data_IF_329305128974
#
_entry.id   IF_329305128974
#
_cell.length_a   1.000
_cell.length_b   1.000
_cell.length_c   1.000
_cell.angle_alpha   90.00
_cell.angle_beta   90.00
_cell.angle_gamma   90.00
#
_symmetry.space_group_name_H-M   'P 1'
#
loop_
_entity.id
_entity.type
_entity.pdbx_description
1 polymer ?
#
# COMPACT_ATOMS: atom_id res chain seq x y z
N UNK A 1 17.07 27.86 4.97
CA UNK A 1 15.74 27.22 5.54
C UNK A 1 16.48 25.35 5.57
N UNK A 2 16.51 24.78 6.89
CA UNK A 2 16.79 23.57 6.35
C UNK A 2 15.65 22.81 6.11
N UNK A 3 15.55 21.64 5.13
CA UNK A 3 14.82 21.28 4.75
C UNK A 3 14.35 19.97 5.87
N UNK A 4 13.12 20.19 5.75
CA UNK A 4 12.19 18.90 7.01
C UNK A 4 12.40 17.37 6.97
N UNK A 5 12.89 17.14 5.52
CA UNK A 5 13.26 15.76 4.95
C UNK A 5 14.63 15.92 4.48
N UNK A 6 15.56 15.09 4.73
CA UNK A 6 16.55 15.26 4.37
C UNK A 6 16.57 13.78 3.37
N UNK A 7 16.79 14.35 1.64
CA UNK A 7 17.01 13.41 0.89
C UNK A 7 18.54 12.69 0.33
N UNK A 8 19.43 13.87 0.78
CA UNK A 8 20.80 13.58 0.30
C UNK A 8 21.89 13.23 0.58
N UNK A 9 21.36 13.17 2.29
CA UNK A 9 22.76 12.93 2.91
C UNK A 9 23.13 11.13 2.98
N UNK A 10 21.81 10.63 3.13
CA UNK A 10 21.40 9.16 3.55
C UNK A 10 20.60 8.65 2.65
N UNK A 11 20.88 7.32 2.63
CA UNK A 11 19.84 6.59 1.61
C UNK A 11 19.25 5.56 2.12
N UNK A 12 17.85 5.93 2.50
CA UNK A 12 16.72 5.36 3.63
C UNK A 12 16.05 4.63 2.59
N UNK A 13 16.18 4.59 1.60
CA UNK A 13 15.08 3.91 0.43
C UNK A 13 14.98 2.16 0.70
N UNK A 14 16.06 1.52 1.45
CA UNK A 14 15.93 -0.08 1.53
C UNK A 14 14.97 -0.04 2.82
N UNK A 15 14.78 1.33 3.41
CA UNK A 15 13.99 0.81 4.56
C UNK A 15 12.24 1.43 4.71
N UNK A 16 12.19 2.03 3.06
CA UNK A 16 10.54 1.81 2.41
C UNK A 16 9.67 0.45 2.53
N UNK A 17 10.89 -0.70 2.27
CA UNK A 17 10.65 -1.73 1.81
C UNK A 17 9.54 -2.74 3.37
N UNK A 18 10.06 -2.64 4.27
CA UNK A 18 9.57 -3.12 5.59
C UNK A 18 8.50 -2.14 5.72
N UNK A 19 8.50 -0.82 5.82
CA UNK A 19 7.28 0.25 5.88
C UNK A 19 6.43 0.28 4.75
N UNK A 20 6.33 -0.66 3.39
CA UNK A 20 5.42 -0.57 2.62
C UNK A 20 5.03 -1.95 3.01
N UNK A 21 5.62 -3.02 3.58
CA UNK A 21 4.72 -4.07 3.81
C UNK A 21 3.84 -4.20 5.09
N UNK A 22 4.57 -3.18 6.22
CA UNK A 22 3.67 -2.95 7.30
C UNK A 22 2.44 -2.28 6.93
N UNK A 23 2.38 -1.51 5.78
CA UNK A 23 1.18 -0.63 5.25
C UNK A 23 0.13 -1.62 4.04
N UNK A 24 0.55 -3.03 3.98
CA UNK A 24 -0.30 -3.80 3.18
C UNK A 24 -0.87 -4.59 4.72
N UNK A 25 -0.36 -4.84 5.83
CA UNK A 25 -0.77 -5.34 6.88
C UNK A 25 -1.76 -4.93 7.74
N UNK A 26 -1.21 -2.90 7.84
CA UNK A 26 -2.38 -2.41 8.55
C UNK A 26 -4.07 -2.68 8.39
N UNK A 27 -4.39 -2.41 6.62
CA UNK A 27 -5.99 -3.16 6.22
C UNK A 27 -6.29 -4.23 6.92
N UNK A 28 -5.24 -5.51 6.75
CA UNK A 28 -5.62 -6.64 7.22
C UNK A 28 -5.96 -7.27 8.82
N UNK A 29 -4.81 -6.64 9.20
CA UNK A 29 -5.23 -6.60 10.67
C UNK A 29 -6.42 -5.85 11.19
N UNK A 30 -6.87 -4.36 10.34
CA UNK A 30 -7.91 -3.76 10.66
C UNK A 30 -9.56 -4.13 10.33
N UNK A 31 -9.32 -5.18 9.21
CA UNK A 31 -10.45 -6.14 8.76
C UNK A 31 -10.40 -6.91 9.98
N UNK A 32 -9.69 -7.70 10.48
CA UNK A 32 -9.84 -8.65 11.35
C UNK A 32 -10.33 -8.21 12.97
N UNK A 33 -10.06 -6.69 13.04
CA UNK A 33 -10.68 -6.47 14.34
C UNK A 33 -11.93 -6.24 13.95
N UNK A 34 -12.09 -5.30 12.58
CA UNK A 34 -13.77 -5.21 13.03
C UNK A 34 -14.82 -6.47 12.59
N UNK A 35 -13.87 -7.68 12.18
CA UNK A 35 -14.66 -8.82 11.97
C UNK A 35 -15.21 -9.23 12.94
N UNK A 36 -14.55 -9.32 14.18
CA UNK A 36 -14.71 -9.30 15.53
C UNK A 36 -14.87 -11.09 15.66
N UNK A 37 -15.67 -11.22 16.30
CA UNK A 37 -16.24 -12.82 16.31
C UNK A 37 -16.30 -13.64 15.17
N UNK A 38 -16.71 -12.90 14.02
CA UNK A 38 -16.89 -13.53 12.57
C UNK A 38 -15.04 -13.99 12.01
N UNK A 39 -14.69 -13.47 12.70
CA UNK A 39 -13.07 -13.81 12.46
C UNK A 39 -12.48 -15.35 12.82
N UNK A 40 -12.75 -16.46 12.36
CA UNK A 40 -12.47 -17.81 12.44
C UNK A 40 -10.56 -18.18 12.01
N UNK A 41 -9.87 -18.23 13.37
CA UNK A 41 -8.43 -18.13 13.33
C UNK A 41 -7.79 -19.56 12.55
N UNK A 42 -9.32 -20.69 12.32
CA UNK A 42 -8.65 -21.85 11.72
C UNK A 42 -9.19 -21.89 9.85
N UNK A 43 -9.69 -20.78 9.79
CA UNK A 43 -10.42 -20.48 8.61
C UNK A 43 -10.13 -19.02 8.12
N UNK A 44 -9.62 -18.71 7.96
CA UNK A 44 -9.37 -16.65 8.45
C UNK A 44 -9.23 -16.87 6.88
N UNK A 45 -9.76 -17.15 5.40
CA UNK A 45 -10.08 -16.97 4.13
C UNK A 45 -11.10 -16.89 4.15
N UNK A 46 -12.27 -17.35 5.07
CA UNK A 46 -13.62 -16.91 5.16
C UNK A 46 -14.12 -16.38 6.11
N UNK A 47 -13.41 -15.49 6.54
CA UNK A 47 -14.13 -13.95 7.52
C UNK A 47 -15.34 -13.53 6.48
N UNK A 48 -14.73 -12.84 5.20
CA UNK A 48 -15.76 -12.39 4.69
C UNK A 48 -17.35 -12.95 4.35
N UNK A 49 -16.77 -14.16 4.36
CA UNK A 49 -18.32 -15.05 3.64
C UNK A 49 -19.05 -15.12 5.09
N UNK A 50 -18.54 -14.74 6.68
CA UNK A 50 -19.14 -15.19 7.71
C UNK A 50 -19.53 -14.17 7.77
N UNK A 51 -18.63 -12.70 7.90
CA UNK A 51 -19.50 -11.21 7.63
C UNK A 51 -20.49 -11.24 6.97
N UNK A 52 -20.44 -11.80 5.84
CA UNK A 52 -22.00 -11.54 5.06
C UNK A 52 -22.96 -12.37 5.62
N UNK A 53 -22.92 -13.50 6.05
CA UNK A 53 -23.67 -14.16 6.42
C UNK A 53 -24.83 -13.65 7.83
N UNK A 54 -23.43 -13.28 9.02
CA UNK A 54 -23.91 -12.64 10.19
C UNK A 54 -25.10 -11.34 10.02
N UNK A 55 -26.34 -11.38 9.83
CA UNK A 55 -27.66 -10.33 10.22
C UNK A 55 -27.64 -9.27 11.15
N UNK A 56 -26.36 -9.68 12.02
CA UNK A 56 -26.55 -9.04 13.10
C UNK A 56 -25.77 -7.78 12.97
N UNK A 57 -24.72 -7.94 11.51
CA UNK A 57 -23.90 -6.84 11.52
C UNK A 57 -24.33 -5.57 10.17
N UNK A 58 -23.92 -4.38 10.76
CA UNK A 58 -24.25 -3.45 9.73
C UNK A 58 -24.11 -3.55 8.10
N UNK A 59 -24.45 -3.52 6.67
CA UNK A 59 -23.93 -3.60 5.86
C UNK A 59 -22.78 -3.01 5.54
N UNK A 60 -22.85 -1.49 5.72
CA UNK A 60 -21.44 -1.06 5.69
C UNK A 60 -20.52 -1.46 6.44
N UNK A 61 -20.11 -1.52 7.68
CA UNK A 61 -19.73 -2.86 7.98
C UNK A 61 -19.00 -3.75 7.45
N UNK A 62 -19.62 -4.80 6.65
CA UNK A 62 -19.65 -5.39 5.96
C UNK A 62 -18.53 -5.56 4.62
N UNK A 63 -19.28 -3.76 4.50
CA UNK A 63 -18.63 -3.35 2.66
C UNK A 63 -17.24 -3.40 3.18
N UNK A 64 -16.77 -2.45 4.67
CA UNK A 64 -15.60 -1.94 4.78
C UNK A 64 -14.87 -3.09 5.01
N UNK A 65 -14.68 -4.26 5.71
CA UNK A 65 -14.47 -5.25 5.87
C UNK A 65 -13.54 -5.87 4.66
N UNK A 66 -15.00 -6.21 3.74
CA UNK A 66 -14.33 -6.41 2.38
C UNK A 66 -12.95 -5.48 1.59
N UNK A 67 -13.85 -3.96 1.87
CA UNK A 67 -13.04 -3.44 1.06
C UNK A 67 -11.10 -3.28 1.54
N UNK A 68 -11.45 -3.39 2.87
CA UNK A 68 -9.61 -3.65 3.87
C UNK A 68 -8.75 -4.88 3.66
N UNK A 69 -9.54 -5.69 2.87
CA UNK A 69 -9.42 -7.41 2.55
C UNK A 69 -8.34 -7.24 1.42
N UNK A 70 -9.77 -6.34 0.45
CA UNK A 70 -9.14 -6.16 -0.93
C UNK A 70 -7.97 -5.31 -1.21
N UNK A 71 -7.83 -4.25 0.12
CA UNK A 71 -7.04 -3.50 -0.33
C UNK A 71 -5.58 -3.79 0.23
N UNK A 72 -5.51 -5.23 1.57
CA UNK A 72 -4.09 -5.52 2.12
C UNK A 72 -4.22 -6.75 0.74
N UNK A 73 -4.77 -7.38 0.30
CA UNK A 73 -4.37 -8.55 -1.36
C UNK A 73 -3.77 -7.29 -2.16
N UNK A 74 -4.27 -5.97 -2.55
CA UNK A 74 -4.02 -5.75 -3.42
C UNK A 74 -2.17 -4.74 -3.50
N UNK A 75 -2.08 -4.44 -1.95
CA UNK A 75 -0.74 -4.67 -1.23
C UNK A 75 0.48 -5.87 -1.60
N UNK A 76 -0.09 -6.68 -1.25
CA UNK A 76 0.38 -7.76 -1.51
C UNK A 76 0.94 -8.00 -3.00
N UNK A 77 0.29 -8.25 -3.97
CA UNK A 77 0.28 -7.99 -5.15
C UNK A 77 1.37 -7.39 -5.65
N UNK A 78 1.58 -6.43 -5.21
CA UNK A 78 2.14 -5.23 -5.78
C UNK A 78 3.72 -4.80 -4.90
N UNK A 79 4.17 -5.82 -3.80
CA UNK A 79 4.85 -5.45 -2.70
C UNK A 79 6.49 -6.36 -3.41
N UNK A 80 6.30 -6.97 -3.91
CA UNK A 80 7.33 -7.41 -4.64
C UNK A 80 7.65 -6.69 -5.76
N UNK A 81 6.99 -6.46 -6.78
CA UNK A 81 7.14 -5.46 -7.79
C UNK A 81 8.09 -3.93 -6.78
N UNK A 82 7.68 -3.43 -5.77
CA UNK A 82 8.00 -2.38 -5.71
C UNK A 82 9.55 -2.89 -5.05
N UNK A 83 10.08 -3.68 -4.29
CA UNK A 83 10.95 -4.26 -3.51
C UNK A 83 12.14 -4.66 -4.43
N UNK A 84 11.55 -5.07 -5.48
CA UNK A 84 12.40 -5.47 -6.52
C UNK A 84 12.76 -4.08 -7.56
N UNK A 85 12.18 -2.75 -7.40
CA UNK A 85 12.53 -1.74 -7.92
C UNK A 85 13.59 -1.29 -7.37
N UNK A 86 13.24 -0.96 -6.42
CA UNK A 86 14.26 -0.61 -5.07
C UNK A 86 15.67 -1.16 -5.11
N UNK A 87 15.76 -2.17 -4.88
CA UNK A 87 16.92 -3.01 -4.91
C UNK A 87 17.98 -2.65 -6.04
N UNK A 88 16.95 -2.89 -7.86
CA UNK A 88 17.35 -2.62 -8.72
C UNK A 88 17.91 -1.28 -8.90
N UNK A 89 17.42 -0.37 -8.38
CA UNK A 89 18.18 1.10 -8.14
C UNK A 89 19.17 1.79 -7.38
N UNK A 90 18.85 0.87 -6.02
CA UNK A 90 20.17 1.27 -5.53
C UNK A 90 21.30 0.17 -6.21
N UNK A 91 21.00 -1.02 -6.70
CA UNK A 91 22.11 -2.09 -6.88
C UNK A 91 22.54 -0.80 -8.65
N UNK A 92 21.76 -0.72 -9.46
CA UNK A 92 22.37 0.31 -10.75
C UNK A 92 23.24 1.76 -9.86
N UNK A 93 23.30 2.19 -8.69
CA UNK A 93 23.56 3.87 -8.35
C UNK A 93 23.05 4.73 -8.54
N UNK A 94 21.38 4.46 -8.56
CA UNK A 94 20.99 5.35 -8.85
C UNK A 94 21.15 6.81 -7.49
N UNK A 95 21.31 8.43 -7.73
CA UNK A 95 21.13 8.95 -6.71
C UNK A 95 20.60 8.97 -5.80
N UNK A 96 20.80 9.08 -4.41
CA UNK A 96 20.04 8.76 -3.14
C UNK A 96 19.23 9.62 -3.03
N UNK A 97 19.49 11.20 -3.80
CA UNK A 97 18.28 11.69 -3.51
C UNK A 97 16.95 11.44 -4.35
N UNK A 98 17.35 10.85 -5.15
CA UNK A 98 16.26 10.62 -6.23
C UNK A 98 15.24 9.50 -6.05
N UNK A 99 16.41 8.13 -5.12
CA UNK A 99 16.17 6.82 -4.95
C UNK A 99 14.79 7.33 -3.58
N UNK A 100 15.44 8.41 -2.37
CA UNK A 100 14.57 8.70 -1.46
C UNK A 100 13.27 9.23 -1.82
N UNK A 101 13.31 10.26 -2.60
CA UNK A 101 11.99 10.58 -3.27
C UNK A 101 11.13 9.64 -3.70
N UNK A 102 11.40 9.07 -5.02
CA UNK A 102 10.92 7.57 -5.38
C UNK A 102 10.02 6.77 -4.00
N UNK A 103 10.56 6.50 -3.64
CA UNK A 103 10.34 5.84 -2.44
C UNK A 103 9.52 6.27 -1.52
N UNK A 104 9.53 7.59 -1.44
CA UNK A 104 8.60 8.15 -0.52
C UNK A 104 7.21 8.37 -1.08
N UNK A 105 7.34 8.88 -2.17
CA UNK A 105 6.37 8.93 -2.92
C UNK A 105 5.17 7.73 -3.16
N UNK A 106 6.29 6.33 -3.04
CA UNK A 106 5.42 5.32 -3.08
C UNK A 106 4.78 5.28 -1.81
N UNK A 107 5.20 5.28 -0.92
CA UNK A 107 4.84 5.34 0.40
C UNK A 107 3.66 5.71 1.13
N UNK A 108 3.31 7.46 0.42
CA UNK A 108 2.81 8.39 0.32
C UNK A 108 1.71 7.62 -0.32
N UNK A 109 1.80 7.65 -1.93
CA UNK A 109 0.20 6.49 -2.48
C UNK A 109 -0.12 5.40 -1.60
N UNK A 110 1.04 4.53 -1.11
CA UNK A 110 -0.18 3.59 -0.41
C UNK A 110 -0.47 3.85 0.85
N UNK A 111 -0.29 4.91 1.69
CA UNK A 111 -1.36 5.51 2.88
C UNK A 111 -2.60 6.00 1.97
N UNK A 112 -2.41 6.57 1.34
CA UNK A 112 -3.12 7.83 0.44
C UNK A 112 -4.49 6.46 -0.14
N UNK A 113 -4.04 5.28 -0.74
CA UNK A 113 -5.05 4.36 -1.29
C UNK A 113 -5.35 3.54 -0.52
N UNK A 114 -5.07 3.04 0.84
CA UNK A 114 -5.26 2.62 1.29
C UNK A 114 -6.90 3.94 2.30
N UNK A 115 -6.71 4.95 2.68
CA UNK A 115 -7.14 5.53 3.07
C UNK A 115 -8.44 5.58 2.34
N UNK A 116 -8.39 6.20 1.01
CA UNK A 116 -9.29 6.30 0.13
C UNK A 116 -10.14 4.86 -0.11
N UNK A 117 -9.55 3.67 -0.55
CA UNK A 117 -10.65 2.29 -0.68
C UNK A 117 -11.58 1.95 0.90
N UNK A 118 -10.44 2.40 1.66
CA UNK A 118 -11.41 1.43 2.89
C UNK A 118 -12.03 2.75 3.53
N UNK A 119 -11.84 4.15 4.03
CA UNK A 119 -12.85 5.00 4.65
C UNK A 119 -13.46 5.86 3.55
N UNK A 120 -12.72 6.77 2.48
CA UNK A 120 -13.66 7.41 1.76
C UNK A 120 -14.45 7.07 0.65
N UNK A 121 -14.23 5.57 0.44
CA UNK A 121 -15.25 4.86 -0.23
C UNK A 121 -16.57 4.55 0.28
N UNK A 122 -17.18 4.92 1.26
CA UNK A 122 -18.05 4.60 2.22
C UNK A 122 -18.97 5.90 1.42
N UNK A 123 -18.08 6.92 0.64
CA UNK A 123 -18.94 8.07 -0.28
C UNK A 123 -18.56 7.40 -1.46
N UNK A 124 -19.64 6.85 -2.62
CA UNK A 124 -19.46 6.89 -3.59
C UNK A 124 -19.03 7.74 -4.66
N UNK A 125 -19.23 8.72 -4.31
CA UNK A 125 -18.05 10.02 -5.22
C UNK A 125 -16.60 9.63 -5.29
N UNK A 126 -16.07 9.27 -4.42
CA UNK A 126 -14.33 9.15 -4.19
C UNK A 126 -14.53 7.78 -4.98
N UNK A 127 -15.05 6.93 -5.03
CA UNK A 127 -14.53 5.54 -5.27
C UNK A 127 -13.59 5.92 -6.67
N UNK A 128 -13.94 7.03 -7.62
CA UNK A 128 -13.24 6.96 -8.49
C UNK A 128 -11.54 7.68 -8.32
N UNK A 129 -11.32 8.11 -7.17
CA UNK A 129 -10.11 8.48 -6.78
C UNK A 129 -9.11 7.21 -6.62
N UNK A 130 -9.62 6.22 -6.58
CA UNK A 130 -8.93 5.05 -5.70
C UNK A 130 -8.10 4.43 -6.76
N UNK A 131 -8.45 4.13 -8.62
CA UNK A 131 -7.52 4.05 -9.21
C UNK A 131 -6.60 5.05 -9.64
N UNK A 132 -7.31 6.32 -9.60
CA UNK A 132 -6.05 7.53 -10.01
C UNK A 132 -4.69 7.33 -8.89
N UNK A 133 -5.42 6.96 -7.66
CA UNK A 133 -3.63 6.51 -6.82
C UNK A 133 -3.19 5.64 -6.86
N UNK A 134 -4.03 4.76 -7.00
CA UNK A 134 -3.31 3.05 -7.49
C UNK A 134 -2.27 3.47 -8.65
N UNK A 135 -2.49 4.56 -9.70
CA UNK A 135 -2.05 4.35 -11.18
C UNK A 135 -0.68 5.16 -10.42
N UNK A 136 -0.67 6.31 -9.71
CA UNK A 136 -0.06 7.07 -9.56
C UNK A 136 1.25 6.00 -8.59
N UNK A 137 0.94 5.38 -7.90
CA UNK A 137 2.10 4.30 -6.93
C UNK A 137 2.89 3.89 -7.67
N UNK A 138 1.86 2.95 -9.03
CA UNK A 138 2.78 1.98 -9.99
C UNK A 138 3.58 2.61 -11.13
N UNK A 139 3.13 3.80 -11.40
CA UNK A 139 4.35 4.89 -11.91
C UNK A 139 5.38 5.17 -11.51
N UNK A 140 5.44 5.58 -10.49
CA UNK A 140 6.39 5.44 -8.93
C UNK A 140 7.26 4.14 -9.58
N UNK A 141 7.03 2.95 -9.04
CA UNK A 141 7.36 1.64 -8.98
C UNK A 141 7.77 1.59 -10.77
N UNK A 142 7.45 1.93 -11.95
CA UNK A 142 7.99 2.22 -12.98
C UNK A 142 9.57 3.34 -13.07
N UNK A 143 8.98 4.61 -12.41
CA UNK A 143 9.99 5.28 -12.68
C UNK A 143 11.41 5.11 -11.89
N UNK A 144 11.14 4.04 -10.64
CA UNK A 144 12.39 3.63 -10.07
C UNK A 144 13.04 2.40 -11.37
N UNK A 145 12.57 1.75 -11.74
CA UNK A 145 12.96 0.86 -12.77
C UNK A 145 13.83 1.39 -14.04
N UNK A 146 13.36 2.24 -14.71
CA UNK A 146 13.68 3.84 -15.47
C UNK A 146 14.76 4.19 -15.15
N UNK A 147 14.79 4.48 -13.92
CA UNK A 147 15.79 5.63 -13.38
C UNK A 147 16.99 4.11 -13.04
N UNK A 148 17.17 3.05 -12.55
CA UNK A 148 18.04 1.93 -12.53
C UNK A 148 18.25 1.98 -13.90
N UNK A 149 17.53 1.36 -15.22
CA UNK A 149 18.42 1.72 -16.03
C UNK A 149 18.87 2.58 -16.72
N UNK A 150 18.66 3.70 -16.54
CA UNK A 150 19.78 5.19 -17.17
C UNK A 150 20.89 5.65 -16.31
N UNK A 151 20.93 4.85 -15.53
CA UNK A 151 21.92 4.26 -14.53
C UNK A 151 22.95 3.80 -14.63
N UNK A 152 22.59 2.63 -15.59
CA UNK A 152 24.08 1.47 -16.33
C UNK A 152 24.05 1.60 -17.81
N UNK A 153 23.27 2.66 -18.14
CA UNK A 153 23.61 3.04 -19.78
C UNK A 153 24.08 4.71 -19.98
#
# INVERSE_FOLDING_TARGET
MAALIDFTSTNWSYYTIPVAFALCMIPHSYSMVLAGKNHDIGHPRKTEEHCAKDTSMDKATVRRISRAKAAASNGFETLGLYAAAVVAGNVAGVATERMNQLTLAYVVSRVAYNYVYISLQDNARFAALRPLVWLAGIAVVMMLFVAAGKALN
#
